data_IF_169836965931
#
_entry.id   IF_169836965931
#
_cell.length_a   1.000
_cell.length_b   1.000
_cell.length_c   1.000
_cell.angle_alpha   90.00
_cell.angle_beta   90.00
_cell.angle_gamma   90.00
#
_symmetry.space_group_name_H-M   'P 1'
#
loop_
_entity.id
_entity.type
_entity.pdbx_description
1 polymer ?
#
# COMPACT_ATOMS: atom_id res chain seq x y z
N UNK A 1 2.42 -10.93 -7.24
CA UNK A 1 1.75 -9.84 -6.79
C UNK A 1 0.35 -10.13 -7.68
N UNK A 2 -0.68 -10.30 -6.22
CA UNK A 2 -1.96 -10.21 -6.81
C UNK A 2 -2.09 -8.67 -7.01
N UNK A 3 -2.97 -8.50 -7.55
CA UNK A 3 -4.11 -7.11 -8.16
C UNK A 3 -4.96 -7.05 -7.55
N UNK A 4 -5.26 -5.91 -6.49
CA UNK A 4 -6.57 -6.13 -5.71
C UNK A 4 -7.59 -5.07 -6.85
N UNK A 5 -8.50 -5.74 -7.18
CA UNK A 5 -9.16 -5.12 -7.98
C UNK A 5 -10.39 -4.52 -7.15
N UNK A 6 -10.12 -3.14 -6.60
CA UNK A 6 -11.22 -2.86 -5.60
C UNK A 6 -12.98 -2.23 -6.41
N UNK A 7 -13.49 -2.96 -5.51
CA UNK A 7 -15.17 -3.27 -6.49
C UNK A 7 -16.03 -1.61 -5.97
N UNK A 8 -16.73 -0.75 -7.08
CA UNK A 8 -17.04 0.85 -7.25
C UNK A 8 -17.84 1.21 -6.29
N UNK A 9 -17.38 1.91 -4.96
CA UNK A 9 -18.11 2.15 -3.87
C UNK A 9 -19.22 3.98 -4.33
N UNK A 10 -20.52 3.51 -3.79
CA UNK A 10 -21.62 4.56 -4.08
C UNK A 10 -21.40 6.21 -4.13
N UNK A 11 -21.70 6.84 -5.06
CA UNK A 11 -21.44 8.17 -5.52
C UNK A 11 -21.94 9.14 -4.28
N UNK A 12 -21.56 10.23 -3.48
CA UNK A 12 -21.75 11.26 -2.80
C UNK A 12 -21.16 12.56 -3.15
N UNK A 13 -22.43 13.35 -3.50
CA UNK A 13 -22.10 14.71 -3.98
C UNK A 13 -21.55 15.96 -3.10
N UNK A 14 -20.22 15.88 -3.77
CA UNK A 14 -19.28 17.31 -3.45
C UNK A 14 -19.27 18.18 -4.17
N UNK A 15 -19.54 19.55 -3.39
CA UNK A 15 -19.57 20.41 -4.15
C UNK A 15 -19.88 20.99 -5.88
N UNK A 16 -20.77 21.84 -5.63
CA UNK A 16 -21.78 22.03 -7.46
C UNK A 16 -20.30 22.81 -8.04
N UNK A 17 -19.05 22.93 -8.71
CA UNK A 17 -18.75 23.57 -9.05
C UNK A 17 -17.25 22.94 -10.01
N UNK A 18 -17.13 21.27 -10.16
CA UNK A 18 -15.91 20.57 -10.22
C UNK A 18 -16.94 19.66 -10.99
N UNK A 19 -16.60 18.88 -12.12
CA UNK A 19 -16.75 17.80 -12.82
C UNK A 19 -16.43 16.49 -12.03
N UNK A 20 -17.51 15.85 -12.25
CA UNK A 20 -17.27 14.44 -10.92
C UNK A 20 -16.24 13.63 -11.11
N UNK A 21 -15.67 13.41 -12.68
CA UNK A 21 -15.06 13.21 -12.60
C UNK A 21 -13.02 12.93 -12.55
N UNK A 22 -13.21 13.68 -12.02
CA UNK A 22 -12.02 14.65 -11.55
C UNK A 22 -11.36 14.15 -10.21
N UNK A 23 -11.77 13.17 -9.55
CA UNK A 23 -11.06 12.97 -8.00
C UNK A 23 -11.68 11.56 -7.61
N UNK A 24 -10.74 10.29 -7.99
CA UNK A 24 -10.92 9.06 -6.79
C UNK A 24 -10.88 9.67 -5.81
N UNK A 25 -12.45 8.94 -4.74
CA UNK A 25 -13.01 9.35 -3.87
C UNK A 25 -11.97 9.92 -3.16
N UNK A 26 -12.37 10.69 -1.35
CA UNK A 26 -12.26 10.72 -0.30
C UNK A 26 -10.92 10.42 0.36
N UNK A 27 -9.96 9.73 -0.53
CA UNK A 27 -9.06 9.33 0.03
C UNK A 27 -7.23 9.79 -0.11
N UNK A 28 -7.47 11.21 -0.99
CA UNK A 28 -6.26 11.47 -1.20
C UNK A 28 -6.09 12.71 -0.33
N UNK A 29 -6.18 12.90 0.61
CA UNK A 29 -6.31 14.42 1.46
C UNK A 29 -4.93 14.55 1.27
N UNK A 30 -4.76 15.50 0.83
CA UNK A 30 -3.03 16.12 0.82
C UNK A 30 -2.31 16.22 -0.51
N UNK A 31 -2.74 15.36 -1.32
CA UNK A 31 -2.66 15.15 -2.67
C UNK A 31 -2.77 15.98 -3.55
N UNK A 32 -3.94 16.47 -3.44
CA UNK A 32 -4.15 18.14 -4.54
C UNK A 32 -4.15 18.90 -4.05
N UNK A 33 -3.02 18.97 -4.80
CA UNK A 33 -3.09 20.97 -4.66
C UNK A 33 -4.17 21.58 -4.34
N UNK A 34 -3.83 22.88 -3.26
CA UNK A 34 -5.15 23.67 -3.20
C UNK A 34 -4.52 24.77 -3.02
N UNK A 35 -5.59 26.09 -3.19
CA UNK A 35 -4.81 27.68 -2.90
C UNK A 35 -5.67 28.06 -1.36
N UNK A 36 -6.48 27.22 -0.96
CA UNK A 36 -7.24 27.26 0.09
C UNK A 36 -6.87 27.02 1.37
N UNK A 37 -6.16 27.98 2.01
CA UNK A 37 -5.45 27.71 3.62
C UNK A 37 -6.30 26.41 4.53
N UNK A 38 -7.25 26.36 4.32
CA UNK A 38 -7.90 25.43 5.35
C UNK A 38 -8.03 24.17 4.64
N UNK A 39 -7.16 23.76 3.26
CA UNK A 39 -7.49 22.39 2.31
C UNK A 39 -6.53 21.90 3.01
N UNK A 40 -6.26 20.26 2.72
CA UNK A 40 -5.32 19.53 2.97
C UNK A 40 -3.91 19.85 2.56
N UNK A 41 -4.38 20.13 0.91
CA UNK A 41 -3.32 20.02 -0.03
C UNK A 41 -2.63 21.66 -0.48
N UNK A 42 -2.95 22.65 0.87
CA UNK A 42 -2.63 23.85 0.67
C UNK A 42 -1.15 24.05 0.46
N UNK A 43 -1.00 24.52 -0.93
CA UNK A 43 0.34 24.61 -1.59
C UNK A 43 1.32 25.56 -0.45
N UNK A 44 0.65 26.21 0.55
CA UNK A 44 1.32 26.95 1.31
C UNK A 44 1.74 28.50 1.07
N UNK A 45 1.95 29.24 2.09
CA UNK A 45 2.32 31.16 2.14
C UNK A 45 2.88 31.25 1.04
N UNK A 46 3.48 32.71 0.11
CA UNK A 46 4.47 32.89 -0.45
C UNK A 46 4.01 33.40 -1.59
N UNK A 47 5.67 33.91 -2.36
CA UNK A 47 5.67 34.88 -3.47
C UNK A 47 5.08 33.56 -4.67
N UNK A 48 5.10 33.67 -5.66
CA UNK A 48 4.80 33.06 -6.94
C UNK A 48 3.49 32.01 -6.64
N UNK A 49 2.87 32.07 -5.49
CA UNK A 49 1.89 30.68 -5.51
C UNK A 49 1.03 29.89 -6.23
N UNK A 50 0.76 31.45 -8.11
CA UNK A 50 0.26 30.83 -9.04
C UNK A 50 0.81 29.41 -9.55
N UNK A 51 2.43 30.11 -10.11
CA UNK A 51 3.12 29.10 -10.00
C UNK A 51 3.68 27.90 -9.88
N UNK A 52 3.37 27.91 -8.59
CA UNK A 52 4.06 26.85 -7.39
C UNK A 52 2.36 25.98 -7.91
N UNK A 53 1.45 26.50 -7.60
CA UNK A 53 0.05 25.49 -7.96
C UNK A 53 0.33 25.29 -9.06
N UNK A 54 0.61 25.65 -10.44
CA UNK A 54 0.86 25.11 -11.88
C UNK A 54 1.88 23.90 -11.75
N UNK A 55 2.77 23.89 -11.07
CA UNK A 55 3.71 23.29 -10.68
C UNK A 55 3.26 21.53 -10.30
N UNK A 56 2.84 22.00 -9.10
CA UNK A 56 2.36 21.42 -8.01
C UNK A 56 1.02 20.26 -8.70
N UNK A 57 -0.05 21.04 -9.38
CA UNK A 57 -0.86 20.39 -10.28
C UNK A 57 -0.17 19.76 -11.51
N UNK A 58 0.50 20.13 -12.35
CA UNK A 58 1.05 19.06 -13.27
C UNK A 58 1.62 18.14 -12.93
N UNK A 59 2.01 18.08 -11.94
CA UNK A 59 2.98 16.70 -11.40
C UNK A 59 1.97 15.77 -10.46
N UNK A 60 0.95 15.98 -9.95
CA UNK A 60 -0.17 15.19 -9.20
C UNK A 60 -0.81 14.77 -10.45
N UNK A 61 -1.25 15.71 -11.70
CA UNK A 61 -1.77 14.99 -12.76
C UNK A 61 -0.67 13.92 -13.37
N UNK A 62 0.46 14.15 -13.57
CA UNK A 62 1.27 13.09 -14.16
C UNK A 62 1.36 12.12 -13.06
N UNK A 63 1.17 11.65 -12.02
CA UNK A 63 1.42 10.93 -11.09
C UNK A 63 -0.01 10.39 -11.34
N UNK A 64 -0.80 10.69 -11.25
CA UNK A 64 -2.17 9.93 -11.69
C UNK A 64 -2.61 9.71 -13.07
N UNK A 65 -1.70 10.27 -14.39
CA UNK A 65 -2.17 9.43 -15.24
C UNK A 65 -0.94 8.22 -15.18
N UNK A 66 -0.04 7.77 -14.91
CA UNK A 66 0.91 7.15 -14.44
C UNK A 66 0.13 6.00 -14.05
N UNK A 67 -0.60 6.36 -12.77
CA UNK A 67 -1.34 5.23 -12.15
C UNK A 67 -2.58 4.71 -13.11
N UNK A 68 -3.05 5.43 -13.91
CA UNK A 68 -3.98 5.19 -14.45
C UNK A 68 -3.64 4.17 -15.98
N UNK A 69 -2.59 3.87 -15.98
CA UNK A 69 -1.66 3.69 -17.54
C UNK A 69 -0.94 2.48 -16.46
N UNK A 70 -1.17 1.88 -15.31
CA UNK A 70 -0.54 0.61 -14.37
C UNK A 70 1.27 1.10 -14.60
N UNK A 71 1.77 2.29 -14.71
CA UNK A 71 3.09 2.22 -14.58
C UNK A 71 3.71 2.49 -13.50
N UNK A 72 2.31 2.27 -12.09
CA UNK A 72 2.87 1.96 -10.75
C UNK A 72 0.96 1.75 -10.10
N UNK A 73 1.13 1.20 -9.40
CA UNK A 73 -0.01 0.53 -8.37
C UNK A 73 0.09 0.18 -6.53
N UNK A 74 -0.75 0.53 -6.17
CA UNK A 74 -1.16 -0.50 -4.75
C UNK A 74 -0.93 -1.91 -5.12
N UNK A 75 0.20 -2.77 -4.17
CA UNK A 75 0.69 -4.27 -3.97
C UNK A 75 0.44 -4.27 -2.25
N UNK A 76 0.21 -5.81 -2.04
CA UNK A 76 0.77 -6.44 -1.24
C UNK A 76 1.70 -6.97 -0.72
N UNK A 77 2.42 -6.82 0.29
CA UNK A 77 3.92 -7.70 0.46
C UNK A 77 3.16 -8.66 1.40
N UNK A 78 3.76 -10.34 0.95
CA UNK A 78 3.14 -11.03 1.69
C UNK A 78 4.38 -12.18 2.24
N UNK A 79 4.32 -12.62 3.30
CA UNK A 79 5.83 -13.29 3.96
C UNK A 79 5.45 -14.82 4.25
N UNK A 80 5.77 -15.84 3.32
CA UNK A 80 5.16 -17.45 3.58
C UNK A 80 6.89 -17.61 4.33
N UNK A 81 6.71 -18.96 5.31
CA UNK A 81 7.91 -19.21 6.07
C UNK A 81 7.42 -20.85 5.86
N UNK A 82 8.85 -20.98 5.64
CA UNK A 82 9.38 -22.39 5.19
C UNK A 82 10.76 -23.21 6.03
N UNK A 83 10.89 -24.15 6.78
CA UNK A 83 11.54 -25.27 7.15
C UNK A 83 12.10 -25.81 6.67
N UNK A 84 13.43 -25.98 5.95
CA UNK A 84 13.57 -27.51 5.18
C UNK A 84 12.92 -27.66 4.24
N UNK A 85 12.18 -26.91 3.09
CA UNK A 85 11.58 -26.94 2.32
C UNK A 85 10.07 -27.39 2.42
N UNK A 86 9.54 -26.99 3.74
CA UNK A 86 8.53 -27.41 4.50
C UNK A 86 7.51 -26.38 4.55
N UNK A 87 6.90 -26.21 3.84
CA UNK A 87 5.88 -24.26 4.24
C UNK A 87 5.24 -24.82 5.13
N UNK A 88 5.90 -23.91 6.41
CA UNK A 88 4.90 -24.04 7.61
C UNK A 88 3.53 -22.98 7.26
N UNK A 89 3.99 -22.10 7.06
CA UNK A 89 2.53 -21.11 6.51
C UNK A 89 2.71 -20.59 5.09
N UNK A 90 1.84 -20.44 4.72
CA UNK A 90 2.16 -20.00 3.25
C UNK A 90 1.93 -18.18 3.30
N UNK A 91 1.15 -17.93 4.11
CA UNK A 91 0.85 -16.26 4.11
C UNK A 91 0.85 -16.26 6.08
N UNK A 92 1.95 -16.02 6.33
CA UNK A 92 2.44 -15.87 7.81
C UNK A 92 1.62 -14.84 8.22
N UNK A 93 2.33 -13.58 7.49
CA UNK A 93 1.72 -12.02 7.62
C UNK A 93 1.90 -11.76 6.21
N UNK A 94 0.95 -10.37 5.77
CA UNK A 94 0.81 -9.75 5.18
C UNK A 94 0.38 -8.44 5.39
N UNK A 95 1.04 -7.48 4.29
CA UNK A 95 0.74 -5.93 4.42
C UNK A 95 0.26 -5.26 2.83
N UNK A 96 -0.95 -4.70 2.47
CA UNK A 96 -1.54 -4.00 1.60
C UNK A 96 -1.57 -2.60 1.44
N UNK A 97 -1.76 -2.54 0.26
CA UNK A 97 -2.07 -0.73 -0.13
C UNK A 97 -0.57 -0.24 -0.12
N UNK A 98 0.88 -1.32 -0.23
CA UNK A 98 1.76 -0.50 0.00
C UNK A 98 2.06 0.16 -2.22
N UNK A 99 2.33 1.03 -1.82
CA UNK A 99 2.54 1.80 -3.24
C UNK A 99 4.12 0.78 -3.93
N UNK A 100 4.40 0.35 -5.25
CA UNK A 100 5.18 -0.27 -6.39
C UNK A 100 5.06 0.73 -7.27
N UNK A 101 6.25 0.86 -7.84
CA UNK A 101 7.18 1.72 -9.20
C UNK A 101 6.46 3.27 -8.68
N UNK A 102 6.26 4.13 -7.45
CA UNK A 102 6.14 5.29 -7.23
C UNK A 102 6.99 5.99 -8.16
N UNK A 103 6.16 7.21 -9.60
CA UNK A 103 7.43 8.16 -9.72
C UNK A 103 8.44 8.89 -8.78
N UNK A 104 9.75 8.41 -9.19
CA UNK A 104 11.19 9.17 -8.75
C UNK A 104 11.24 8.02 -7.60
N UNK A 105 10.90 6.64 -7.35
CA UNK A 105 11.15 5.84 -6.52
C UNK A 105 11.77 4.82 -7.61
N UNK A 106 12.55 3.65 -6.58
CA UNK A 106 13.23 2.14 -6.74
C UNK A 106 12.80 1.34 -5.85
N UNK A 107 11.82 1.20 -5.49
CA UNK A 107 11.10 0.28 -4.72
C UNK A 107 11.78 -0.20 -3.55
N UNK A 108 13.05 0.30 -3.17
CA UNK A 108 14.22 -0.09 -2.36
C UNK A 108 13.15 -0.37 -0.89
N UNK A 109 12.12 0.63 -0.57
CA UNK A 109 11.10 0.17 0.37
C UNK A 109 10.20 -0.78 0.70
N UNK A 110 10.37 -1.48 -0.37
CA UNK A 110 9.70 -3.18 -0.51
C UNK A 110 9.86 -3.73 0.47
N UNK A 111 11.48 -3.50 0.73
CA UNK A 111 12.20 -4.51 1.36
C UNK A 111 12.11 -4.24 2.65
N UNK A 112 12.45 -2.68 2.86
CA UNK A 112 12.21 -2.36 4.56
C UNK A 112 10.50 -2.56 4.92
N UNK A 113 9.61 -2.09 4.16
CA UNK A 113 7.96 -2.83 4.77
C UNK A 113 8.05 -4.29 5.07
N UNK A 114 8.81 -4.91 4.28
CA UNK A 114 9.41 -6.58 4.39
C UNK A 114 9.96 -7.16 6.08
N UNK A 115 10.83 -6.23 5.82
CA UNK A 115 11.72 -6.49 6.94
C UNK A 115 11.11 -6.27 8.19
N UNK A 116 10.52 -5.39 8.14
CA UNK A 116 9.31 -4.44 9.45
C UNK A 116 9.02 -5.98 9.82
N UNK A 117 8.09 -6.31 8.65
CA UNK A 117 7.30 -7.77 9.06
C UNK A 117 7.90 -9.10 9.41
N UNK A 118 9.25 -9.16 9.37
CA UNK A 118 9.72 -10.27 9.59
C UNK A 118 10.07 -11.23 11.43
N UNK A 119 9.93 -10.02 12.02
CA UNK A 119 10.15 -10.88 13.45
C UNK A 119 8.75 -11.76 13.92
N UNK A 120 7.30 -10.79 13.29
CA UNK A 120 6.29 -11.73 13.52
C UNK A 120 6.28 -12.60 12.78
N UNK A 121 6.38 -12.40 11.17
CA UNK A 121 6.68 -14.02 10.25
C UNK A 121 7.17 -14.94 11.19
N UNK A 122 8.43 -14.86 11.68
CA UNK A 122 9.35 -15.63 12.23
C UNK A 122 8.96 -16.17 13.16
N UNK A 123 8.08 -15.35 14.62
CA UNK A 123 7.24 -15.69 15.75
C UNK A 123 6.14 -16.90 15.19
N UNK A 124 5.82 -16.44 13.89
CA UNK A 124 4.50 -17.56 13.41
C UNK A 124 4.86 -18.80 13.20
N UNK A 125 6.10 -18.19 12.21
CA UNK A 125 7.13 -20.20 11.63
C UNK A 125 7.35 -20.84 13.10
N UNK A 126 8.01 -20.31 14.24
CA UNK A 126 8.69 -20.81 15.06
C UNK A 126 6.80 -21.67 15.96
N UNK A 127 5.91 -20.85 15.82
CA UNK A 127 4.88 -21.68 16.80
C UNK A 127 4.47 -22.58 15.77
N UNK A 128 4.27 -22.53 14.63
CA UNK A 128 4.18 -23.75 13.52
C UNK A 128 4.76 -25.13 13.69
N UNK A 129 6.19 -24.23 14.17
CA UNK A 129 6.78 -25.94 14.01
C UNK A 129 6.89 -26.47 15.46
N UNK A 130 6.44 -25.92 16.35
CA UNK A 130 6.53 -26.38 17.80
C UNK A 130 5.28 -27.08 18.02
N UNK A 131 4.26 -26.52 17.32
CA UNK A 131 3.00 -27.54 17.25
C UNK A 131 3.01 -28.31 16.41
N UNK A 132 3.86 -28.32 15.41
CA UNK A 132 4.59 -29.77 14.43
C UNK A 132 5.05 -30.88 15.38
N UNK A 133 6.09 -30.56 15.99
CA UNK A 133 6.92 -31.52 16.54
C UNK A 133 6.27 -32.02 17.83
N UNK A 134 5.40 -31.25 18.61
CA UNK A 134 4.23 -31.52 19.32
C UNK A 134 3.29 -32.81 19.01
N UNK A 135 3.09 -32.43 17.90
CA UNK A 135 1.76 -33.88 17.31
C UNK A 135 2.86 -35.02 16.88
N UNK A 136 4.22 -34.91 16.12
CA UNK A 136 4.82 -35.71 15.63
C UNK A 136 5.44 -36.68 17.04
N UNK A 137 5.45 -36.38 18.29
CA UNK A 137 6.53 -36.84 19.20
C UNK A 137 5.07 -37.18 20.24
N UNK A 138 3.81 -37.12 20.01
CA UNK A 138 3.30 -37.48 20.42
C UNK A 138 1.82 -38.95 19.48
N UNK A 139 2.88 -38.79 18.16
CA UNK A 139 2.06 -39.91 17.30
C UNK A 139 3.12 -41.05 17.81
N UNK A 140 4.57 -40.44 18.11
CA UNK A 140 5.36 -41.55 18.28
C UNK A 140 5.08 -42.57 19.41
N UNK A 141 4.32 -41.75 20.70
CA UNK A 141 4.41 -42.36 21.62
C UNK A 141 3.60 -43.24 21.73
N UNK A 142 2.09 -43.75 20.78
CA UNK A 142 1.21 -44.22 20.40
C UNK A 142 1.28 -45.16 19.78
N UNK A 143 2.53 -45.50 19.21
CA UNK A 143 3.37 -46.46 17.93
C UNK A 143 3.96 -47.58 19.25
#
# INVERSE_FOLDING_TARGET
IVRDDCPDAPEFRGSENAPVERFPEGRQDGFWPSLNKDAPGFIGPGNNFRERFAKAQAEAEAIMEAWRKDDWFYCGIVLSVSLDGVILDEHAISLWGVEANYPGTDNAYLTDVADDLLPDAIAIGLRAAQRLCATLSNLGART
#
